data_IF_918507141177
#
_entry.id   IF_918507141177
#
_cell.length_a   1.000
_cell.length_b   1.000
_cell.length_c   1.000
_cell.angle_alpha   90.00
_cell.angle_beta   90.00
_cell.angle_gamma   90.00
#
_symmetry.space_group_name_H-M   'P 1'
#
loop_
_entity.id
_entity.type
_entity.pdbx_description
1 polymer ?
#
# COMPACT_ATOMS: atom_id res chain seq x y z
N UNK A 1 1.20 17.46 10.43
CA UNK A 1 1.76 17.16 9.22
C UNK A 1 1.73 15.52 9.84
N UNK A 2 1.20 14.48 8.72
CA UNK A 2 0.90 13.13 9.46
C UNK A 2 1.47 12.48 8.58
N UNK A 3 1.42 10.86 8.24
CA UNK A 3 1.48 10.27 6.96
C UNK A 3 0.28 9.52 6.49
N UNK A 4 -0.28 10.08 5.59
CA UNK A 4 -1.71 9.96 4.86
C UNK A 4 -0.54 8.94 3.59
N UNK A 5 -1.70 8.17 3.66
CA UNK A 5 -1.61 6.50 2.38
C UNK A 5 -2.77 6.39 1.56
N UNK A 6 -2.20 6.35 0.50
CA UNK A 6 -3.34 5.54 -0.68
C UNK A 6 -3.13 5.09 -1.85
N UNK A 7 -4.03 3.97 -1.91
CA UNK A 7 -3.80 3.25 -3.15
C UNK A 7 -4.90 3.72 -4.50
N UNK A 8 -4.40 3.86 -5.40
CA UNK A 8 -5.28 3.82 -6.50
C UNK A 8 -5.17 2.79 -7.51
N UNK A 9 -6.24 2.52 -8.34
CA UNK A 9 -6.35 1.55 -9.66
C UNK A 9 -5.95 2.59 -10.77
N UNK A 10 -5.80 2.31 -11.73
CA UNK A 10 -5.14 2.90 -13.09
C UNK A 10 -6.03 1.97 -14.17
N UNK A 11 -7.15 2.68 -14.66
CA UNK A 11 -7.61 2.00 -15.54
C UNK A 11 -8.14 2.87 -17.18
N UNK A 12 -8.04 2.30 -18.02
CA UNK A 12 -8.40 2.68 -19.43
C UNK A 12 -9.92 3.35 -19.25
N UNK A 13 -10.77 4.13 -20.02
CA UNK A 13 -11.83 4.78 -19.77
C UNK A 13 -11.60 5.00 -21.87
N UNK A 14 -12.49 4.62 -22.20
CA UNK A 14 -12.31 4.61 -24.14
C UNK A 14 -10.62 4.74 -24.26
N UNK A 15 -9.96 5.74 -25.05
CA UNK A 15 -9.10 6.05 -24.82
C UNK A 15 -7.64 7.09 -23.76
N UNK A 16 -8.95 7.41 -22.74
CA UNK A 16 -8.22 8.18 -21.91
C UNK A 16 -7.75 7.12 -20.23
N UNK A 17 -6.62 7.43 -19.57
CA UNK A 17 -6.44 6.96 -18.47
C UNK A 17 -7.13 7.67 -17.50
N UNK A 18 -7.91 6.79 -16.43
CA UNK A 18 -8.74 7.05 -15.50
C UNK A 18 -7.98 6.67 -14.46
N UNK A 19 -7.93 7.24 -12.80
CA UNK A 19 -7.69 6.32 -11.78
C UNK A 19 -8.68 6.77 -11.03
N UNK A 20 -8.86 5.44 -9.52
CA UNK A 20 -9.74 5.66 -8.52
C UNK A 20 -8.97 5.50 -7.10
N UNK A 21 -9.58 5.89 -6.24
CA UNK A 21 -8.73 5.87 -5.09
C UNK A 21 -9.48 4.45 -4.38
N UNK A 22 -8.68 3.14 -4.02
CA UNK A 22 -9.83 2.25 -3.49
C UNK A 22 -8.69 1.87 -2.08
N UNK A 23 -8.32 2.86 -1.71
CA UNK A 23 -7.53 2.66 0.10
C UNK A 23 -6.94 3.57 0.78
N UNK A 24 -7.39 4.13 1.89
CA UNK A 24 -6.64 5.19 2.03
C UNK A 24 -6.33 4.22 4.12
N UNK A 25 -5.12 5.05 4.58
CA UNK A 25 -4.39 4.49 5.51
C UNK A 25 -3.85 6.00 6.21
N UNK A 26 -3.88 6.22 7.24
CA UNK A 26 -3.36 7.09 8.01
C UNK A 26 -2.56 6.59 9.25
N UNK A 27 -1.49 7.07 8.75
CA UNK A 27 0.20 6.96 10.61
C UNK A 27 -0.42 5.39 10.61
N UNK A 28 -0.02 4.42 8.75
CA UNK A 28 0.05 3.02 9.15
C UNK A 28 1.77 2.83 8.81
N UNK A 29 2.41 3.14 9.76
CA UNK A 29 4.07 3.04 9.74
C UNK A 29 4.47 1.88 9.40
N UNK A 30 3.69 0.40 9.69
CA UNK A 30 3.96 -0.75 9.02
C UNK A 30 4.04 -1.32 7.78
N UNK A 31 2.74 -0.94 7.48
CA UNK A 31 2.49 -0.55 5.87
C UNK A 31 3.52 0.20 4.98
N UNK A 32 3.57 1.79 5.13
CA UNK A 32 4.75 1.97 5.19
C UNK A 32 6.46 1.48 4.87
N UNK A 33 6.21 0.93 6.12
CA UNK A 33 7.62 -0.22 6.09
C UNK A 33 7.76 -1.27 4.82
N UNK A 34 6.85 -1.83 4.51
CA UNK A 34 6.14 -3.03 3.85
C UNK A 34 6.47 -2.18 2.43
N UNK A 35 5.73 -1.19 2.48
CA UNK A 35 5.80 -0.31 1.08
C UNK A 35 7.47 -0.17 0.44
N UNK A 36 8.18 0.67 1.81
CA UNK A 36 9.61 1.04 1.59
C UNK A 36 10.44 0.02 0.93
N UNK A 37 10.27 -1.06 2.03
CA UNK A 37 11.50 -2.99 1.34
C UNK A 37 10.43 -3.08 0.12
N UNK A 38 9.57 -2.56 -0.58
CA UNK A 38 9.11 -3.16 -1.94
C UNK A 38 9.95 -1.85 -3.03
N UNK A 39 9.83 -0.81 -2.61
CA UNK A 39 10.62 0.09 -3.08
C UNK A 39 11.88 -0.21 -3.65
N UNK A 40 12.50 -0.78 -2.59
CA UNK A 40 14.10 -0.98 -2.57
C UNK A 40 13.98 -1.95 -3.18
N UNK A 41 13.84 -2.91 -3.08
CA UNK A 41 13.22 -4.18 -4.13
C UNK A 41 13.58 -4.22 -5.17
N UNK A 42 12.67 -3.19 -5.95
CA UNK A 42 12.51 -2.79 -7.19
C UNK A 42 13.25 -1.82 -7.92
N UNK A 43 14.48 -1.48 -7.21
CA UNK A 43 15.69 -0.58 -7.62
C UNK A 43 15.70 0.64 -7.14
N UNK A 44 14.91 1.04 -6.13
CA UNK A 44 14.51 1.96 -5.68
C UNK A 44 15.94 2.77 -4.59
N UNK A 45 15.69 4.15 -4.53
CA UNK A 45 17.34 4.53 -3.95
C UNK A 45 16.78 5.19 -2.67
N UNK A 46 17.08 4.89 -1.41
CA UNK A 46 16.78 6.10 -0.18
C UNK A 46 15.30 5.83 0.10
N UNK A 47 14.83 6.62 0.93
CA UNK A 47 13.66 6.69 1.12
C UNK A 47 12.49 7.13 0.19
N UNK A 48 11.37 6.06 -0.25
CA UNK A 48 10.13 6.22 -1.14
C UNK A 48 9.59 7.69 -0.49
N UNK A 49 9.41 8.99 -1.42
CA UNK A 49 9.11 10.32 -0.82
C UNK A 49 7.82 10.25 -0.72
N UNK A 50 7.26 10.09 -2.04
CA UNK A 50 5.23 9.95 -2.70
C UNK A 50 5.22 8.83 -2.92
N UNK A 51 6.05 8.50 -3.97
CA UNK A 51 5.51 7.25 -4.87
C UNK A 51 5.52 7.71 -6.74
N UNK A 52 4.10 7.38 -7.39
CA UNK A 52 4.01 6.19 -7.07
C UNK A 52 4.56 4.71 -7.14
N UNK A 53 4.30 3.90 -6.26
CA UNK A 53 5.17 2.52 -6.43
C UNK A 53 3.70 1.46 -6.81
N UNK A 54 4.17 1.14 -7.50
CA UNK A 54 3.40 -0.41 -8.81
C UNK A 54 3.06 -1.34 -7.92
N UNK A 55 2.70 -1.86 -7.48
CA UNK A 55 2.01 -2.99 -6.93
C UNK A 55 1.48 -4.25 -7.76
N UNK A 56 2.21 -5.42 -8.18
CA UNK A 56 1.75 -6.45 -8.99
C UNK A 56 0.77 -7.27 -8.31
N UNK A 57 0.14 -8.32 -8.70
CA UNK A 57 -0.28 -9.27 -8.47
C UNK A 57 0.73 -10.05 -7.44
N UNK A 58 1.46 -10.81 -7.44
CA UNK A 58 2.49 -10.76 -6.89
C UNK A 58 2.99 -10.29 -5.39
N UNK A 59 2.71 -8.49 -5.84
CA UNK A 59 3.10 -7.60 -4.53
C UNK A 59 1.74 -7.95 -3.45
N UNK A 60 0.71 -7.94 -4.38
CA UNK A 60 -0.62 -7.74 -3.54
C UNK A 60 -0.76 -8.84 -2.73
N UNK A 61 -0.03 -10.07 -3.11
CA UNK A 61 -0.82 -11.86 -2.33
C UNK A 61 0.30 -11.50 -1.65
N UNK A 62 1.59 -10.98 -1.41
CA UNK A 62 2.31 -11.12 -0.40
C UNK A 62 2.00 -10.37 0.65
N UNK A 63 1.53 -9.25 0.31
CA UNK A 63 1.03 -8.06 1.29
C UNK A 63 -0.02 -8.68 2.59
N UNK A 64 -1.24 -9.88 1.60
CA UNK A 64 -2.25 -10.21 2.06
C UNK A 64 -1.72 -11.64 2.96
N UNK A 65 -0.89 -11.89 2.39
CA UNK A 65 -0.41 -13.05 3.66
C UNK A 65 0.41 -12.44 4.55
N UNK A 66 1.05 -11.73 4.51
CA UNK A 66 2.08 -10.31 5.87
C UNK A 66 1.44 -10.25 6.66
N UNK A 67 0.22 -9.19 6.36
CA UNK A 67 -0.87 -8.46 7.14
C UNK A 67 -2.16 -9.68 7.79
N UNK A 68 -2.01 -11.01 7.22
CA UNK A 68 -2.80 -12.11 8.30
C UNK A 68 -2.06 -12.84 8.81
N UNK A 69 -1.03 -12.64 8.57
CA UNK A 69 0.41 -13.38 9.75
C UNK A 69 0.96 -12.22 10.71
N UNK A 70 1.04 -11.17 10.42
CA UNK A 70 0.86 -10.33 11.50
C UNK A 70 2.81 -10.01 10.90
N UNK A 71 3.12 -9.99 9.79
CA UNK A 71 4.33 -10.18 9.62
C UNK A 71 4.92 -8.58 9.05
N UNK A 72 4.17 -7.66 9.00
CA UNK A 72 4.51 -6.42 8.58
C UNK A 72 5.67 -5.84 9.52
N UNK A 73 6.57 -5.25 8.72
CA UNK A 73 8.05 -4.71 9.88
C UNK A 73 7.42 -4.19 10.81
N UNK A 74 8.64 -3.75 11.81
CA UNK A 74 8.09 -3.14 12.39
C UNK A 74 9.01 -1.84 12.34
N UNK A 75 8.22 -0.41 12.14
CA UNK A 75 8.58 0.52 11.29
C UNK A 75 8.64 1.82 12.99
N UNK A 76 9.32 2.56 12.94
CA UNK A 76 9.61 3.46 13.72
C UNK A 76 9.79 4.74 12.63
N UNK A 77 8.91 5.50 12.85
CA UNK A 77 8.96 7.04 12.24
C UNK A 77 8.52 8.20 13.12
N UNK A 78 8.62 8.93 11.99
CA UNK A 78 8.05 10.59 12.92
C UNK A 78 6.79 10.60 14.01
N UNK A 79 5.96 9.69 14.13
CA UNK A 79 4.55 9.64 14.62
C UNK A 79 5.24 8.54 15.60
N UNK A 80 5.04 9.01 16.56
CA UNK A 80 5.31 8.40 18.29
C UNK A 80 3.66 7.71 18.44
N UNK A 81 2.86 6.57 18.31
CA UNK A 81 1.85 5.49 18.87
C UNK A 81 2.25 4.09 19.11
N UNK A 82 1.41 3.41 18.70
CA UNK A 82 1.14 1.85 18.90
C UNK A 82 1.61 1.34 17.49
N UNK A 83 2.64 0.33 17.89
CA UNK A 83 2.71 -0.45 16.55
C UNK A 83 1.65 -0.66 15.91
N UNK A 84 1.74 -0.55 14.78
CA UNK A 84 0.60 -0.31 13.66
C UNK A 84 0.29 -1.72 12.96
N UNK A 85 1.23 -2.31 13.27
CA UNK A 85 1.26 -4.20 12.77
C UNK A 85 0.12 -5.06 13.52
N UNK A 86 -0.57 -4.40 14.74
CA UNK A 86 -1.69 -4.87 15.30
C UNK A 86 -2.81 -4.10 15.91
N UNK A 87 -2.94 -3.12 15.20
CA UNK A 87 -4.38 -2.51 15.01
C UNK A 87 -5.07 -3.02 13.83
N UNK A 88 -6.08 -3.34 14.63
CA UNK A 88 -6.94 -4.04 13.87
C UNK A 88 -8.17 -3.55 12.53
N UNK A 89 -8.07 -2.08 12.70
CA UNK A 89 -9.12 -1.05 11.97
C UNK A 89 -7.73 -0.96 11.02
N UNK A 90 -6.58 -0.52 11.06
CA UNK A 90 -5.68 -1.09 9.75
C UNK A 90 -5.38 -2.45 9.08
N UNK A 91 -5.47 -3.49 10.12
CA UNK A 91 -5.67 -4.89 9.56
C UNK A 91 -6.76 -4.80 8.38
N UNK A 92 -7.90 -4.64 9.04
CA UNK A 92 -8.93 -5.00 8.35
C UNK A 92 -8.85 -4.10 6.88
N UNK A 93 -8.75 -2.79 6.90
CA UNK A 93 -8.34 -1.89 5.91
C UNK A 93 -7.23 -2.66 4.63
N UNK A 94 -6.56 -3.00 5.10
CA UNK A 94 -5.72 -3.37 4.62
C UNK A 94 -6.12 -4.75 3.86
N UNK A 95 -6.84 -5.61 4.54
CA UNK A 95 -7.00 -7.11 3.61
C UNK A 95 -8.37 -6.56 2.59
N UNK A 96 -9.25 -5.62 2.79
CA UNK A 96 -10.10 -5.24 2.46
C UNK A 96 -9.52 -4.70 0.72
N UNK A 97 -8.46 -3.99 1.15
CA UNK A 97 -7.46 -3.31 -0.25
C UNK A 97 -7.37 -4.54 -0.89
N UNK A 98 -6.36 -5.88 -0.32
CA UNK A 98 -5.95 -6.82 -1.03
C UNK A 98 -7.35 -7.35 -2.03
N UNK A 99 -8.40 -7.25 -1.62
CA UNK A 99 -9.20 -8.20 -2.04
C UNK A 99 -9.41 -7.28 -3.34
N UNK A 100 -9.82 -6.02 -2.91
CA UNK A 100 -10.17 -5.06 -4.13
C UNK A 100 -9.03 -4.96 -4.98
N UNK A 101 -7.64 -5.03 -4.76
CA UNK A 101 -7.06 -4.70 -5.95
C UNK A 101 -6.53 -6.23 -6.22
N UNK A 102 -6.74 -7.18 -6.09
CA UNK A 102 -6.63 -8.50 -6.39
C UNK A 102 -7.97 -8.39 -8.04
N UNK A 103 -8.88 -8.22 -7.57
CA UNK A 103 -9.99 -8.05 -8.08
C UNK A 103 -9.85 -7.38 -9.70
N UNK A 104 -8.94 -6.01 -9.60
CA UNK A 104 -8.77 -5.12 -10.68
C UNK A 104 -7.68 -5.26 -11.07
N UNK A 105 -6.54 -6.08 -10.82
CA UNK A 105 -5.79 -6.42 -11.53
C UNK A 105 -5.71 -7.80 -12.95
N UNK A 106 -6.90 -9.06 -11.65
CA UNK A 106 -7.60 -9.63 -12.94
C UNK A 106 -8.30 -8.90 -13.79
N UNK A 107 -9.01 -7.60 -13.95
CA UNK A 107 -9.78 -7.00 -15.29
C UNK A 107 -8.86 -6.18 -16.04
N UNK A 108 -7.52 -6.21 -15.42
CA UNK A 108 -6.29 -5.84 -16.49
C UNK A 108 -5.93 -3.89 -16.06
N UNK A 109 -6.24 -3.69 -14.47
CA UNK A 109 -6.08 -2.26 -14.07
C UNK A 109 -4.91 -2.41 -13.66
N UNK A 110 -3.97 -1.59 -13.20
CA UNK A 110 -2.94 -0.99 -12.28
C UNK A 110 -3.02 -0.65 -11.37
N UNK A 111 -2.41 -0.87 -9.92
CA UNK A 111 -2.68 -0.77 -8.91
C UNK A 111 -1.05 0.18 -8.03
N UNK A 112 -1.47 1.35 -7.54
CA UNK A 112 -0.31 2.12 -7.17
C UNK A 112 -0.45 2.56 -5.94
N UNK A 113 0.77 2.49 -4.74
CA UNK A 113 0.64 2.87 -3.89
C UNK A 113 1.01 4.38 -3.54
N UNK A 114 0.60 5.64 -2.77
CA UNK A 114 0.91 6.67 -2.34
C UNK A 114 1.63 6.93 -1.38
N UNK A 115 2.34 7.95 -0.86
CA UNK A 115 2.19 7.95 0.34
C UNK A 115 2.44 10.26 0.70
N UNK A 116 2.02 10.67 1.74
CA UNK A 116 2.03 12.34 1.97
C UNK A 116 2.73 12.38 3.36
N UNK A 117 3.71 12.87 3.58
CA UNK A 117 4.04 13.14 5.14
C UNK A 117 3.33 14.66 5.32
#
# INVERSE_FOLDING_TARGET
MGLDQYAFSVYKKGSEEASEEIAYWRKHNALHGWMQKLYISKGGKGDMEYGPLELSSEDVKNLGYDVENDLLPETQGFFFGQDSRFDEDQKEITLSFVDTAETKIVDGQKIFYYCSW
#
